data_IF_873694590502
#
_entry.id   IF_873694590502
#
_cell.length_a   1.000
_cell.length_b   1.000
_cell.length_c   1.000
_cell.angle_alpha   90.00
_cell.angle_beta   90.00
_cell.angle_gamma   90.00
#
_symmetry.space_group_name_H-M   'P 1'
#
loop_
_entity.id
_entity.type
_entity.pdbx_description
1 polymer ?
#
# COMPACT_ATOMS: atom_id res chain seq x y z
N UNK A 1 -23.46 16.43 -11.05
CA UNK A 1 -21.84 16.39 -11.78
C UNK A 1 -21.34 15.40 -10.77
N UNK A 2 -20.54 14.72 -11.56
CA UNK A 2 -19.76 13.43 -10.63
C UNK A 2 -18.30 14.39 -10.49
N UNK A 3 -18.03 14.16 -9.51
CA UNK A 3 -16.60 14.26 -8.95
C UNK A 3 -15.88 13.17 -9.08
N UNK A 4 -14.53 14.26 -10.35
CA UNK A 4 -13.38 13.07 -10.62
C UNK A 4 -12.96 13.34 -9.36
N UNK A 5 -11.91 11.88 -8.67
CA UNK A 5 -10.78 12.25 -8.25
C UNK A 5 -9.50 11.34 -8.96
N UNK A 6 -8.75 12.32 -8.72
CA UNK A 6 -7.74 11.89 -9.29
C UNK A 6 -6.69 11.10 -8.03
N UNK A 7 -6.09 9.62 -8.17
CA UNK A 7 -5.63 8.87 -7.23
C UNK A 7 -3.75 8.72 -7.67
N UNK A 8 -3.08 9.61 -7.44
CA UNK A 8 -1.51 9.51 -7.90
C UNK A 8 -0.88 8.33 -7.16
N UNK A 9 -0.62 7.37 -7.65
CA UNK A 9 0.08 6.23 -6.75
C UNK A 9 1.91 6.15 -6.63
N UNK A 10 2.12 5.59 -5.74
CA UNK A 10 3.35 4.98 -5.60
C UNK A 10 4.16 4.41 -6.11
N UNK A 11 4.87 4.60 -6.61
CA UNK A 11 6.13 4.00 -7.75
C UNK A 11 7.18 3.27 -7.22
N UNK A 12 7.35 1.89 -7.99
CA UNK A 12 8.37 0.99 -7.59
C UNK A 12 9.72 1.02 -8.05
N UNK A 13 10.03 1.82 -9.29
CA UNK A 13 11.42 2.73 -9.91
C UNK A 13 11.72 3.76 -9.34
N UNK A 14 12.82 3.37 -8.74
CA UNK A 14 13.73 4.90 -8.05
C UNK A 14 13.71 5.79 -9.38
N UNK A 15 13.98 5.60 -10.46
CA UNK A 15 14.07 7.19 -10.79
C UNK A 15 12.82 7.29 -11.74
N UNK A 16 11.62 7.07 -11.34
CA UNK A 16 10.36 7.36 -11.38
C UNK A 16 10.11 8.60 -9.60
N UNK A 17 9.06 9.40 -10.43
CA UNK A 17 8.50 10.29 -9.70
C UNK A 17 7.20 9.21 -9.11
N UNK A 18 7.01 9.28 -7.53
CA UNK A 18 6.62 8.31 -6.66
C UNK A 18 6.61 7.91 -5.45
N UNK A 19 7.37 8.52 -4.88
CA UNK A 19 7.96 7.91 -3.77
C UNK A 19 6.90 8.71 -2.83
N UNK A 20 6.80 7.92 -1.71
CA UNK A 20 5.45 8.46 -0.76
C UNK A 20 5.60 9.94 -0.28
N UNK A 21 6.46 10.50 0.05
CA UNK A 21 6.72 12.14 0.28
C UNK A 21 6.14 12.91 -1.28
N UNK A 22 6.38 12.16 -2.13
CA UNK A 22 6.26 13.16 -3.79
C UNK A 22 4.37 12.48 -3.93
N UNK A 23 3.90 11.58 -3.33
CA UNK A 23 2.73 11.18 -3.67
C UNK A 23 1.92 12.16 -2.54
N UNK A 24 2.49 11.80 -1.25
CA UNK A 24 1.63 13.01 -0.48
C UNK A 24 1.58 14.49 -0.60
N UNK A 25 2.90 15.04 -1.08
CA UNK A 25 2.80 16.64 -1.66
C UNK A 25 1.94 16.70 -2.80
N UNK A 26 1.45 15.67 -4.12
CA UNK A 26 0.70 15.82 -4.60
C UNK A 26 -0.81 16.11 -4.54
N UNK A 27 -0.97 14.85 -3.25
CA UNK A 27 -2.29 14.64 -2.68
C UNK A 27 -2.67 15.74 -1.57
N UNK A 28 -1.92 16.84 -1.44
CA UNK A 28 -1.97 18.04 -0.66
C UNK A 28 -2.57 19.38 -1.49
N UNK A 29 -2.10 19.41 -2.67
CA UNK A 29 -2.27 20.21 -3.57
C UNK A 29 -3.64 20.75 -3.37
N UNK A 30 -5.15 19.58 -3.82
CA UNK A 30 -5.94 19.67 -3.91
C UNK A 30 -7.02 18.24 -3.39
N UNK A 31 -8.19 18.68 -3.14
CA UNK A 31 -8.97 17.36 -2.59
C UNK A 31 -9.38 16.52 -3.57
N UNK A 32 -9.39 17.12 -4.74
CA UNK A 32 -9.48 15.65 -5.74
C UNK A 32 -8.37 14.91 -5.76
N UNK A 33 -7.53 15.28 -5.16
CA UNK A 33 -6.74 13.84 -4.98
C UNK A 33 -6.35 13.16 -3.84
N UNK A 34 -7.11 11.73 -4.13
CA UNK A 34 -6.65 10.76 -2.69
C UNK A 34 -5.03 9.72 -3.39
N UNK A 35 -4.67 10.01 -1.87
CA UNK A 35 -3.45 8.46 -2.84
C UNK A 35 -3.72 7.08 -2.78
N UNK A 36 -3.30 6.46 -3.85
CA UNK A 36 -2.75 5.07 -3.90
C UNK A 36 -1.85 4.71 -3.54
N UNK A 37 -1.55 4.15 -2.43
CA UNK A 37 -0.65 3.84 -1.89
C UNK A 37 -0.29 1.73 -2.26
N UNK A 38 0.61 1.66 -3.64
CA UNK A 38 1.18 0.60 -3.18
C UNK A 38 2.73 0.26 -2.79
N UNK A 39 2.10 -1.08 -1.67
CA UNK A 39 3.11 -1.09 -0.82
C UNK A 39 4.21 -2.24 -1.42
N UNK A 40 3.61 -3.02 -2.38
CA UNK A 40 4.76 -3.83 -3.47
C UNK A 40 5.97 -2.61 -4.12
N UNK A 41 5.44 -1.66 -4.66
CA UNK A 41 6.52 -0.59 -5.06
C UNK A 41 6.79 0.17 -4.04
N UNK A 42 6.52 0.78 -3.31
CA UNK A 42 7.60 0.48 -1.63
C UNK A 42 8.06 -0.46 -1.23
N UNK A 43 8.10 -1.17 -1.16
CA UNK A 43 9.23 -2.28 -0.36
C UNK A 43 10.34 -2.29 -1.72
N UNK A 44 9.61 -2.49 -3.14
CA UNK A 44 10.77 -2.60 -3.88
C UNK A 44 11.65 -1.31 -3.83
N UNK A 45 11.33 -0.04 -4.16
CA UNK A 45 11.87 1.23 -4.15
C UNK A 45 12.52 1.00 -3.04
N UNK A 46 12.73 0.84 -1.55
CA UNK A 46 13.58 0.52 -0.60
C UNK A 46 14.11 -0.40 -0.58
N UNK A 47 14.41 -1.54 -1.15
CA UNK A 47 14.93 -2.48 -1.82
C UNK A 47 14.91 -3.46 -0.49
N UNK A 48 13.47 -3.86 -0.07
CA UNK A 48 12.53 -4.76 1.03
C UNK A 48 12.83 -3.97 2.32
N UNK A 49 12.75 -2.59 2.71
CA UNK A 49 12.69 -1.87 3.21
C UNK A 49 11.23 -1.88 4.35
N UNK A 50 10.13 -2.64 4.19
CA UNK A 50 8.98 -2.84 4.64
C UNK A 50 9.32 -4.27 5.17
N UNK A 51 9.54 -4.56 6.35
CA UNK A 51 9.27 -5.89 7.15
C UNK A 51 8.58 -6.16 7.95
N UNK A 52 8.29 -5.15 9.15
CA UNK A 52 7.09 -5.32 10.17
C UNK A 52 6.25 -4.54 10.37
N UNK A 53 5.54 -4.81 11.44
CA UNK A 53 4.34 -3.70 11.11
C UNK A 53 4.58 -2.40 11.62
N UNK A 54 5.60 -2.11 12.23
CA UNK A 54 6.38 -0.81 12.98
C UNK A 54 6.60 -0.12 11.44
N UNK A 55 7.11 -0.72 10.22
CA UNK A 55 7.36 -0.23 8.73
C UNK A 55 5.80 0.19 8.35
N UNK A 56 4.97 -0.50 8.44
CA UNK A 56 3.57 0.06 7.77
C UNK A 56 3.08 1.32 8.63
N UNK A 57 3.27 1.33 10.23
CA UNK A 57 3.07 2.09 11.26
C UNK A 57 3.28 3.47 10.64
N UNK A 58 4.99 3.39 10.00
CA UNK A 58 5.44 5.02 10.01
C UNK A 58 4.96 5.62 8.97
N UNK A 59 4.24 4.52 7.76
CA UNK A 59 3.81 4.70 6.27
C UNK A 59 2.40 5.34 6.92
N UNK A 60 1.74 4.69 7.25
CA UNK A 60 0.22 5.19 7.98
C UNK A 60 0.39 6.94 8.30
N UNK A 61 1.28 6.99 9.51
CA UNK A 61 1.47 8.48 10.20
C UNK A 61 1.87 9.35 9.34
N UNK A 62 3.17 9.07 8.29
CA UNK A 62 3.60 10.41 7.44
C UNK A 62 1.94 10.71 6.36
N UNK A 63 1.55 9.66 6.01
CA UNK A 63 -0.25 9.74 5.52
C UNK A 63 -0.99 10.66 6.23
N UNK A 64 -1.17 9.83 7.02
CA UNK A 64 -2.28 10.55 8.18
C UNK A 64 -1.86 12.08 8.65
N UNK A 65 -0.71 12.41 8.79
CA UNK A 65 -0.37 13.56 9.48
C UNK A 65 -0.25 14.63 7.98
N UNK A 66 0.43 14.56 7.19
CA UNK A 66 0.49 14.52 6.00
C UNK A 66 -0.57 15.06 5.04
N UNK A 67 -1.54 14.18 5.16
CA UNK A 67 -3.18 14.67 4.54
C UNK A 67 -4.25 14.43 5.16
N UNK A 68 -4.19 14.43 6.16
CA UNK A 68 -5.59 14.55 7.47
C UNK A 68 -6.22 12.95 7.59
N UNK A 69 -6.62 12.41 8.39
CA UNK A 69 -7.56 11.05 8.34
C UNK A 69 -8.42 11.11 7.32
N UNK A 70 -9.01 11.77 6.83
CA UNK A 70 -10.09 11.70 5.69
C UNK A 70 -9.77 11.28 4.82
N UNK A 71 -8.51 11.70 4.01
CA UNK A 71 -7.90 11.45 2.87
C UNK A 71 -6.84 9.73 2.90
N UNK A 72 -6.08 9.17 4.49
CA UNK A 72 -5.78 8.41 4.72
C UNK A 72 -7.00 7.36 4.44
N UNK A 73 -7.86 7.89 5.16
CA UNK A 73 -9.46 6.37 5.55
C UNK A 73 -9.55 6.41 4.34
N UNK A 74 -9.40 7.20 3.12
CA UNK A 74 -10.50 6.96 1.84
C UNK A 74 -9.50 6.51 0.93
N UNK A 75 -7.99 6.28 1.01
CA UNK A 75 -7.23 5.91 0.44
C UNK A 75 -7.40 4.58 -0.52
N UNK A 76 -6.48 4.39 -1.99
CA UNK A 76 -6.62 3.24 -2.45
C UNK A 76 -5.26 2.51 -2.11
N UNK A 77 -5.57 1.29 -1.72
CA UNK A 77 -3.78 0.46 -1.28
C UNK A 77 -4.08 -0.78 -2.46
N UNK A 78 -2.99 -0.53 -3.07
CA UNK A 78 -2.74 -1.95 -3.72
C UNK A 78 -1.47 -2.55 -3.25
N UNK A 79 -1.81 -3.72 -3.49
CA UNK A 79 -0.96 -5.21 -3.02
C UNK A 79 -0.16 -6.20 -3.97
N UNK A 80 0.57 -6.56 -3.58
CA UNK A 80 1.30 -7.71 -4.30
C UNK A 80 2.60 -7.71 -3.98
N UNK A 81 3.12 -8.77 -3.53
CA UNK A 81 4.90 -8.93 -3.44
C UNK A 81 4.99 -9.14 -4.73
N UNK A 82 7.02 -8.16 -4.50
CA UNK A 82 7.62 -7.49 -5.77
C UNK A 82 8.84 -7.89 -5.77
N UNK A 83 9.30 -8.36 -7.41
CA UNK A 83 10.95 -8.82 -6.95
C UNK A 83 11.23 -7.04 -7.65
N UNK A 84 12.35 -7.06 -6.98
CA UNK A 84 13.45 -6.12 -6.81
C UNK A 84 15.06 -6.08 -7.14
N UNK A 85 15.28 -5.24 -7.74
CA UNK A 85 16.97 -4.74 -7.86
C UNK A 85 17.02 -3.63 -7.59
N UNK A 86 18.56 -3.68 -7.84
CA UNK A 86 19.36 -1.95 -7.41
C UNK A 86 18.34 -0.77 -8.05
N UNK A 87 17.71 -0.90 -9.11
CA UNK A 87 16.94 0.35 -10.03
C UNK A 87 15.19 0.20 -9.55
N UNK A 88 15.23 -0.44 -8.34
CA UNK A 88 13.73 -0.64 -7.64
C UNK A 88 12.64 -2.21 -8.28
N UNK A 89 11.72 -1.75 -8.31
CA UNK A 89 10.62 -2.72 -9.26
C UNK A 89 11.35 -3.39 -10.50
N UNK A 90 11.16 -5.17 -10.25
CA UNK A 90 11.05 -5.53 -11.46
C UNK A 90 10.05 -6.18 -12.41
N UNK A 91 8.65 -6.82 -11.03
CA UNK A 91 8.00 -7.33 -11.70
C UNK A 91 7.03 -7.77 -10.44
N UNK A 92 5.58 -8.04 -10.73
CA UNK A 92 5.11 -8.06 -9.69
C UNK A 92 4.80 -9.56 -9.34
N UNK A 93 4.85 -10.03 -8.38
CA UNK A 93 5.12 -11.78 -7.80
C UNK A 93 3.46 -12.18 -7.41
N UNK A 94 3.37 -13.30 -6.74
CA UNK A 94 2.40 -14.15 -5.92
C UNK A 94 2.35 -14.03 -4.45
N UNK A 95 1.38 -14.40 -3.98
CA UNK A 95 1.49 -14.37 -2.34
C UNK A 95 2.47 -15.57 -2.16
N UNK A 96 2.64 -16.44 -3.00
CA UNK A 96 3.41 -17.90 -3.00
C UNK A 96 4.87 -17.46 -3.29
N UNK A 97 5.35 -16.41 -3.02
CA UNK A 97 6.42 -15.76 -3.05
C UNK A 97 7.22 -15.91 -1.69
N UNK A 98 8.06 -16.74 -1.54
CA UNK A 98 8.68 -16.47 0.02
C UNK A 98 10.15 -15.75 -0.41
N UNK A 99 10.94 -15.34 -1.25
CA UNK A 99 12.29 -14.63 -1.60
C UNK A 99 11.63 -12.98 -1.56
N UNK A 100 10.64 -12.35 -1.81
CA UNK A 100 10.27 -11.13 -1.55
C UNK A 100 9.53 -10.89 -0.96
N UNK A 101 8.91 -9.45 -0.37
CA UNK A 101 7.92 -9.56 0.28
C UNK A 101 6.73 -8.15 -0.59
N UNK A 102 6.53 -7.24 0.15
CA UNK A 102 6.07 -7.25 1.49
C UNK A 102 5.16 -8.33 2.02
N UNK A 103 5.02 -8.49 3.13
CA UNK A 103 3.77 -9.43 3.92
C UNK A 103 2.94 -8.73 3.86
N UNK A 104 1.80 -9.06 3.60
CA UNK A 104 -0.05 -8.58 3.79
C UNK A 104 -0.29 -8.39 5.61
N UNK A 105 -0.13 -9.53 6.20
CA UNK A 105 -0.68 -9.35 7.64
C UNK A 105 -0.12 -8.25 8.61
N UNK A 106 0.78 -7.84 8.29
CA UNK A 106 1.42 -6.93 9.37
C UNK A 106 0.95 -5.62 8.56
N UNK A 107 0.44 -4.97 7.71
CA UNK A 107 -0.56 -4.49 6.98
C UNK A 107 -1.54 -4.55 7.71
N UNK A 108 -2.40 -5.19 7.49
CA UNK A 108 -3.28 -5.49 8.02
C UNK A 108 -3.58 -5.09 9.62
N UNK A 109 -3.15 -5.42 10.12
CA UNK A 109 -2.44 -5.22 11.95
C UNK A 109 -2.66 -3.85 11.82
N UNK A 110 -1.62 -2.94 10.96
CA UNK A 110 -1.52 -1.64 11.16
C UNK A 110 -2.60 -0.73 10.52
N UNK A 111 -3.59 -1.25 9.71
CA UNK A 111 -4.56 -0.47 8.99
C UNK A 111 -5.65 -0.58 10.47
N UNK A 112 -5.92 -1.59 10.86
CA UNK A 112 -6.76 -2.35 11.70
C UNK A 112 -6.79 -1.36 13.13
N UNK A 113 -5.28 -1.00 13.61
CA UNK A 113 -5.09 -0.39 14.62
C UNK A 113 -5.45 0.95 14.52
N UNK A 114 -5.18 1.53 13.48
CA UNK A 114 -5.03 3.01 12.84
C UNK A 114 -7.26 3.52 12.49
N UNK A 115 -7.83 2.07 12.52
CA UNK A 115 -9.08 2.52 12.28
C UNK A 115 -9.65 3.08 10.79
N UNK A 116 -8.75 2.34 10.19
CA UNK A 116 -8.54 3.35 8.48
C UNK A 116 -9.43 1.81 7.52
N UNK A 117 -10.24 2.64 6.52
CA UNK A 117 -10.97 1.83 5.88
C UNK A 117 -10.76 2.08 4.23
N UNK A 118 -9.47 2.01 3.98
CA UNK A 118 -9.32 1.86 2.96
C UNK A 118 -9.55 1.08 1.54
N UNK A 119 -9.40 1.01 0.53
CA UNK A 119 -10.10 0.05 -0.83
C UNK A 119 -8.88 -0.64 -0.63
N UNK A 120 -8.82 -1.89 -0.87
CA UNK A 120 -7.66 -2.63 -1.20
C UNK A 120 -7.99 -3.61 -2.48
N UNK A 121 -7.06 -3.40 -3.41
CA UNK A 121 -6.77 -3.82 -4.79
C UNK A 121 -5.41 -4.57 -4.96
N UNK A 122 -5.28 -5.72 -5.20
CA UNK A 122 -4.55 -6.88 -5.34
C UNK A 122 -3.67 -6.97 -6.90
N UNK A 123 -2.89 -6.71 -6.87
CA UNK A 123 -1.97 -6.95 -8.35
C UNK A 123 -0.74 -7.82 -8.48
N UNK A 124 -1.21 -8.85 -7.91
CA UNK A 124 -0.40 -10.08 -8.18
C UNK A 124 -0.47 -10.84 -9.23
N UNK A 125 0.60 -10.99 -9.99
CA UNK A 125 0.74 -11.78 -11.43
C UNK A 125 0.28 -12.77 -11.34
N UNK A 126 -1.13 -12.83 -12.38
CA UNK A 126 -2.42 -13.92 -13.04
C UNK A 126 -2.73 -14.37 -11.83
N UNK A 127 -2.78 -13.89 -10.38
CA UNK A 127 -3.67 -14.37 -9.49
C UNK A 127 -4.15 -13.73 -8.28
N UNK A 128 -4.47 -12.74 -9.30
CA UNK A 128 -5.18 -11.67 -8.65
C UNK A 128 -6.42 -11.84 -7.76
N UNK A 129 -7.51 -12.90 -8.27
CA UNK A 129 -8.95 -13.10 -7.87
C UNK A 129 -7.99 -14.11 -6.53
N UNK A 130 -7.61 -15.47 -6.60
CA UNK A 130 -6.68 -15.82 -5.28
C UNK A 130 -6.71 -15.05 -4.43
N UNK A 131 -5.50 -14.57 -4.46
CA UNK A 131 -4.85 -13.67 -3.58
C UNK A 131 -5.41 -12.51 -3.12
N UNK A 132 -6.42 -11.66 -3.54
CA UNK A 132 -7.55 -11.30 -3.23
C UNK A 132 -8.45 -11.72 -2.21
N UNK A 133 -8.65 -12.89 -2.38
CA UNK A 133 -9.36 -13.79 -1.33
C UNK A 133 -8.57 -13.87 -0.22
N UNK A 134 -7.17 -14.19 -0.22
CA UNK A 134 -6.13 -14.79 1.17
C UNK A 134 -6.43 -13.34 1.47
N UNK A 135 -5.82 -11.88 0.76
CA UNK A 135 -5.45 -10.60 1.51
C UNK A 135 -7.11 -10.58 3.02
N UNK A 136 -8.26 -10.75 2.12
CA UNK A 136 -9.40 -10.51 2.80
C UNK A 136 -9.91 -11.07 4.10
N UNK A 137 -9.45 -12.94 4.00
CA UNK A 137 -9.33 -13.94 4.97
C UNK A 137 -8.36 -13.35 6.09
N UNK A 138 -6.81 -12.95 5.69
CA UNK A 138 -5.96 -12.64 6.50
C UNK A 138 -6.44 -11.17 7.45
N UNK A 139 -7.09 -9.98 6.41
CA UNK A 139 -7.89 -9.11 7.36
C UNK A 139 -9.24 -9.09 8.17
N UNK A 140 -9.56 -10.40 7.66
CA UNK A 140 -11.06 -10.32 8.82
C UNK A 140 -10.69 -11.16 9.75
N UNK A 141 -9.32 -12.10 10.01
CA UNK A 141 -8.71 -13.01 10.79
C UNK A 141 -8.49 -11.47 11.90
N UNK A 142 -7.60 -11.06 11.23
CA UNK A 142 -6.38 -9.48 12.47
C UNK A 142 -7.59 -9.19 12.85
N UNK A 143 -9.10 -8.48 12.04
CA UNK A 143 -10.27 -7.81 12.57
C UNK A 143 -10.53 -8.44 13.97
N UNK A 144 -10.97 -9.65 13.83
CA UNK A 144 -11.72 -10.20 15.02
C UNK A 144 -10.63 -10.75 16.23
N UNK A 145 -8.92 -10.65 15.79
CA UNK A 145 -8.23 -10.94 17.18
C UNK A 145 -7.78 -9.51 18.14
N UNK A 146 -8.23 -8.18 16.97
CA UNK A 146 -7.91 -7.27 17.59
C UNK A 146 -9.01 -6.65 19.02
N UNK A 147 -10.49 -6.66 18.40
CA UNK A 147 -11.34 -6.69 19.15
C UNK A 147 -11.56 -6.94 20.16
#
# INVERSE_FOLDING_TARGET
MEKFRFCPETMGKINRIGSLDEIIELCAVDKIFLPAIDFGHLNARTMGGIKTTDDYRRILEKLTEGLGFEKADNMHVHFSKIEYSKGGEVKHLTFEDEIFGPEFEPLAVAVVEYGLHPVFICESDDTQAKDAVEMKNIFEKVKKETV
#
